data_IF_223931671931
#
_entry.id   IF_223931671931
#
_cell.length_a   1.000
_cell.length_b   1.000
_cell.length_c   1.000
_cell.angle_alpha   90.00
_cell.angle_beta   90.00
_cell.angle_gamma   90.00
#
_symmetry.space_group_name_H-M   'P 1'
#
loop_
_entity.id
_entity.type
_entity.pdbx_description
1 polymer ?
#
# COMPACT_ATOMS: atom_id res chain seq x y z
N UNK A 1 -6.22 -2.40 -10.40
CA UNK A 1 -5.41 -1.98 -9.60
C UNK A 1 -5.36 -3.37 -8.73
N UNK A 2 -4.17 -3.37 -8.09
CA UNK A 2 -4.24 -4.42 -7.04
C UNK A 2 -3.56 -4.28 -5.71
N UNK A 3 -4.02 -4.61 -4.61
CA UNK A 3 -4.20 -4.59 -3.09
C UNK A 3 -2.99 -5.72 -2.46
N UNK A 4 -1.92 -5.71 -2.09
CA UNK A 4 -1.50 -6.35 -1.73
C UNK A 4 -0.21 -6.14 -0.18
N UNK A 5 -0.56 -7.45 0.67
CA UNK A 5 0.55 -7.22 1.88
C UNK A 5 1.29 -8.17 1.62
N UNK A 6 2.42 -7.64 1.83
CA UNK A 6 3.33 -8.42 1.78
C UNK A 6 4.91 -8.39 2.75
N UNK A 7 5.54 -9.53 3.32
CA UNK A 7 6.74 -9.40 4.45
C UNK A 7 7.99 -10.04 3.98
N UNK A 8 8.29 -10.38 2.72
CA UNK A 8 9.31 -11.25 2.92
C UNK A 8 10.95 -10.46 1.97
N UNK A 9 11.95 -10.02 2.57
CA UNK A 9 12.58 -9.07 1.89
C UNK A 9 13.27 -9.48 -0.15
N UNK A 10 12.97 -10.92 -0.68
CA UNK A 10 13.02 -10.98 -1.54
C UNK A 10 11.64 -10.23 -2.38
N UNK A 11 10.86 -9.99 -1.98
CA UNK A 11 10.01 -9.71 -2.49
C UNK A 11 9.94 -8.39 -3.48
N UNK A 12 10.76 -7.73 -3.61
CA UNK A 12 10.77 -6.74 -5.03
C UNK A 12 10.89 -7.58 -6.13
N UNK A 13 12.11 -8.39 -6.10
CA UNK A 13 12.15 -9.11 -7.23
C UNK A 13 10.96 -9.57 -7.95
N UNK A 14 10.19 -10.64 -7.02
CA UNK A 14 8.94 -11.59 -7.46
C UNK A 14 7.94 -10.37 -7.97
N UNK A 15 7.74 -9.48 -6.95
CA UNK A 15 6.57 -8.54 -7.46
C UNK A 15 6.50 -7.69 -8.98
N UNK A 16 8.34 -7.49 -9.34
CA UNK A 16 8.81 -6.92 -10.43
C UNK A 16 8.39 -7.86 -11.60
N UNK A 17 8.73 -9.19 -11.05
CA UNK A 17 8.71 -10.41 -12.28
C UNK A 17 7.21 -10.61 -12.71
N UNK A 18 6.02 -10.35 -11.76
CA UNK A 18 4.81 -11.27 -11.73
C UNK A 18 3.71 -9.70 -11.78
N UNK A 19 4.29 -8.79 -11.99
CA UNK A 19 3.03 -7.30 -11.77
C UNK A 19 3.91 -5.96 -12.18
N UNK A 20 2.78 -5.20 -12.71
CA UNK A 20 3.96 -4.04 -13.31
C UNK A 20 3.27 -3.41 -11.73
N UNK A 21 4.14 -3.02 -11.50
CA UNK A 21 4.33 -2.16 -9.86
C UNK A 21 3.66 -0.64 -10.24
N UNK A 22 4.21 -0.28 -11.67
CA UNK A 22 4.17 1.17 -12.20
C UNK A 22 2.55 1.39 -12.24
N UNK A 23 1.68 0.48 -11.79
CA UNK A 23 0.44 0.63 -12.17
C UNK A 23 -0.22 -0.58 -10.78
N UNK A 24 0.81 -0.06 -9.61
CA UNK A 24 0.11 -1.14 -8.09
C UNK A 24 -0.03 -0.15 -7.16
N UNK A 25 -0.90 -0.65 -6.26
CA UNK A 25 -1.08 0.34 -5.48
C UNK A 25 -0.98 -1.26 -4.22
N UNK A 26 0.23 -0.55 -3.42
CA UNK A 26 1.24 -1.63 -2.13
C UNK A 26 0.64 -1.04 -0.97
N UNK A 27 0.44 -2.06 -0.18
CA UNK A 27 0.30 -1.37 1.77
C UNK A 27 0.86 -2.36 1.75
N UNK A 28 2.08 -1.93 3.16
CA UNK A 28 3.09 -2.24 4.10
C UNK A 28 3.07 -1.79 5.05
N UNK A 29 3.67 -2.59 6.23
CA UNK A 29 4.50 -1.76 7.48
C UNK A 29 5.55 -2.01 7.84
N UNK A 30 5.99 -2.62 7.05
CA UNK A 30 7.87 -2.67 7.27
C UNK A 30 8.66 -2.06 7.02
N UNK A 31 9.87 -2.34 7.43
CA UNK A 31 11.18 -1.58 6.46
C UNK A 31 11.41 -2.18 5.04
N UNK A 32 11.36 -3.35 4.89
CA UNK A 32 11.23 -3.61 3.47
C UNK A 32 10.39 -2.89 2.35
N UNK A 33 8.92 -3.05 3.21
CA UNK A 33 8.18 -2.01 3.08
C UNK A 33 8.51 -0.59 1.70
N UNK A 34 8.94 -0.20 2.66
CA UNK A 34 9.45 1.24 2.24
C UNK A 34 10.36 1.56 1.09
N UNK A 35 10.83 0.41 0.71
CA UNK A 35 11.80 0.22 -0.56
C UNK A 35 10.81 -0.72 -1.81
N UNK A 36 9.58 -1.41 -1.10
CA UNK A 36 8.84 -1.63 -2.22
C UNK A 36 7.76 -0.12 -2.94
N UNK A 37 7.99 0.34 -1.72
CA UNK A 37 6.79 2.09 -2.00
C UNK A 37 7.90 2.50 -3.36
N UNK A 38 9.09 2.58 -3.04
CA UNK A 38 9.69 3.28 -4.31
C UNK A 38 9.25 2.77 -5.67
N UNK A 39 8.94 1.45 -6.07
CA UNK A 39 8.50 1.39 -7.16
C UNK A 39 6.79 1.08 -7.88
N UNK A 40 5.99 1.54 -6.56
CA UNK A 40 4.43 1.52 -6.83
C UNK A 40 3.98 2.93 -7.51
N UNK A 41 3.32 3.11 -7.98
CA UNK A 41 2.17 3.79 -8.35
C UNK A 41 1.67 4.70 -6.95
N UNK A 42 1.40 3.85 -6.24
CA UNK A 42 0.62 4.42 -4.64
C UNK A 42 0.90 3.51 -3.51
N UNK A 43 1.57 4.17 -2.75
CA UNK A 43 2.16 3.14 -1.42
C UNK A 43 1.21 3.94 -0.29
N UNK A 44 0.95 3.23 0.82
CA UNK A 44 0.34 3.21 2.01
C UNK A 44 0.95 2.42 3.10
N UNK A 45 0.75 3.37 4.13
CA UNK A 45 1.39 2.45 5.35
C UNK A 45 0.18 2.78 6.07
N UNK A 46 0.26 1.79 7.52
CA UNK A 46 -0.81 1.64 8.46
C UNK A 46 -0.33 3.04 9.82
N UNK A 47 -1.64 3.12 10.23
CA UNK A 47 -0.85 4.24 11.50
C UNK A 47 -0.04 3.86 12.38
N UNK A 48 0.30 2.42 12.65
CA UNK A 48 1.75 1.89 13.73
C UNK A 48 2.33 0.92 12.74
N UNK A 49 2.49 1.36 11.66
CA UNK A 49 3.92 0.92 10.81
C UNK A 49 5.16 1.79 11.14
N UNK A 50 6.01 0.71 10.41
CA UNK A 50 7.77 1.61 11.13
C UNK A 50 7.75 2.44 10.53
N UNK A 51 8.50 3.44 11.22
CA UNK A 51 8.90 4.98 10.52
C UNK A 51 9.32 5.24 9.41
N UNK A 52 10.19 4.53 8.21
CA UNK A 52 10.42 4.38 7.22
C UNK A 52 9.79 4.44 6.49
N UNK A 53 8.38 3.39 6.57
CA UNK A 53 7.36 3.06 5.69
C UNK A 53 6.15 4.51 6.06
N UNK A 54 6.24 5.02 7.18
CA UNK A 54 5.60 6.16 7.07
C UNK A 54 6.06 6.99 6.50
N UNK A 55 7.03 7.47 6.72
CA UNK A 55 7.57 8.66 5.58
C UNK A 55 7.95 8.43 4.25
N UNK A 56 7.94 7.22 3.67
CA UNK A 56 7.71 7.12 2.22
C UNK A 56 6.30 6.74 2.12
N UNK A 57 5.49 6.10 2.37
CA UNK A 57 4.31 5.88 1.98
C UNK A 57 3.59 7.09 1.54
N UNK A 58 2.66 7.47 0.21
CA UNK A 58 1.86 8.38 -0.14
C UNK A 58 1.05 8.88 0.67
N UNK A 59 0.32 7.83 1.42
CA UNK A 59 -0.83 7.74 2.41
C UNK A 59 -0.78 7.09 3.63
N UNK A 60 -0.85 7.63 4.31
CA UNK A 60 -0.94 6.79 6.33
C UNK A 60 -2.77 6.88 6.90
N UNK A 61 -2.79 5.51 6.83
CA UNK A 61 -3.81 5.48 7.66
C UNK A 61 -4.31 5.99 8.75
N UNK A 62 -5.37 6.61 9.53
CA UNK A 62 -5.75 6.75 11.20
C UNK A 62 -5.53 5.39 11.54
N UNK A 63 -6.59 4.00 11.08
CA UNK A 63 -6.64 3.05 11.74
C UNK A 63 -5.02 2.24 11.84
N UNK A 64 -4.88 1.36 12.56
CA UNK A 64 -3.30 0.68 13.00
C UNK A 64 -3.74 -0.68 12.31
N UNK A 65 -2.56 -1.44 12.09
CA UNK A 65 -2.33 -2.69 11.16
C UNK A 65 -3.58 -3.69 12.06
N UNK A 66 -4.43 -4.40 11.60
CA UNK A 66 -5.25 -5.54 12.40
C UNK A 66 -6.02 -4.81 13.29
N UNK A 67 -6.76 -3.36 12.89
CA UNK A 67 -7.96 -2.34 13.31
C UNK A 67 -8.31 -1.68 12.65
N UNK A 68 -8.44 -2.07 11.08
CA UNK A 68 -9.23 -1.82 10.03
C UNK A 68 -8.27 -1.00 8.89
N UNK A 69 -7.02 -1.16 9.14
CA UNK A 69 -6.13 -0.19 8.32
C UNK A 69 -6.01 -0.66 6.62
N UNK A 70 -6.57 -1.63 6.62
CA UNK A 70 -6.72 -2.24 4.98
C UNK A 70 -8.18 -1.97 4.53
N UNK A 71 -9.44 -2.37 5.23
CA UNK A 71 -10.86 -1.42 4.98
C UNK A 71 -10.04 0.47 4.72
N UNK A 72 -9.81 0.99 5.69
CA UNK A 72 -9.68 2.28 5.40
C UNK A 72 -8.75 2.51 4.19
N UNK A 73 -7.84 1.99 3.89
CA UNK A 73 -6.36 2.15 2.53
C UNK A 73 -7.66 1.70 1.40
N UNK A 74 -8.42 0.46 1.74
CA UNK A 74 -9.53 0.56 0.15
C UNK A 74 -10.45 1.17 0.01
N UNK A 75 -10.82 1.85 0.59
CA UNK A 75 -12.27 2.97 0.87
C UNK A 75 -11.29 4.13 0.21
N UNK A 76 -10.35 4.33 0.79
CA UNK A 76 -9.03 5.86 0.18
C UNK A 76 -8.93 5.97 -1.06
N UNK A 77 -8.20 4.27 -1.39
CA UNK A 77 -8.29 3.92 -3.04
C UNK A 77 -9.54 4.32 -4.11
N UNK A 78 -10.62 3.94 -3.52
CA UNK A 78 -11.94 3.69 -4.07
C UNK A 78 -12.50 5.13 -4.39
N UNK A 79 -12.00 6.12 -3.34
CA UNK A 79 -13.11 7.36 -3.03
C UNK A 79 -11.66 8.46 -4.14
N UNK A 80 -9.91 8.21 -4.15
CA UNK A 80 -9.19 8.71 -4.77
C UNK A 80 -8.99 8.45 -6.48
N UNK A 81 -9.19 7.31 -6.83
CA UNK A 81 -8.93 6.55 -8.18
C UNK A 81 -10.72 6.34 -8.69
N UNK A 82 -11.23 5.80 -8.04
CA UNK A 82 -12.47 5.74 -8.15
C UNK A 82 -13.84 5.90 -8.45
N UNK A 83 -13.76 7.25 -8.10
CA UNK A 83 -14.72 8.14 -7.30
C UNK A 83 -16.13 8.24 -8.34
N UNK A 84 -15.67 8.19 -9.59
CA UNK A 84 -16.60 8.35 -10.58
C UNK A 84 -17.35 6.79 -11.21
N UNK A 85 -16.57 5.79 -10.61
CA UNK A 85 -16.78 4.71 -10.89
C UNK A 85 -17.68 3.80 -9.95
N UNK A 86 -18.32 3.91 -8.50
CA UNK A 86 -18.70 3.75 -7.51
C UNK A 86 -19.87 4.20 -7.12
N UNK A 87 -20.89 3.72 -7.36
CA UNK A 87 -22.18 4.19 -6.50
C UNK A 87 -22.36 3.52 -5.29
N UNK A 88 -22.53 4.04 -4.27
CA UNK A 88 -22.36 3.33 -3.01
C UNK A 88 -23.79 3.56 -2.49
#
# INVERSE_FOLDING_TARGET
LRLEIVGEPERIQRLKNNFDLSKAVYMGDGMFDAKVFEHVAYSIAPANAFYLAKEKANFVTSSKAGEGAVAEACLHVIDKFFKDSIVW
#
